data_IF_242408000182
#
_entry.id   IF_242408000182
#
_cell.length_a   1.000
_cell.length_b   1.000
_cell.length_c   1.000
_cell.angle_alpha   90.00
_cell.angle_beta   90.00
_cell.angle_gamma   90.00
#
_symmetry.space_group_name_H-M   'P 1'
#
loop_
_entity.id
_entity.type
_entity.pdbx_description
1 polymer ?
#
# COMPACT_ATOMS: atom_id res chain seq x y z
N UNK A 1 -17.59 6.08 28.49
CA UNK A 1 -16.75 5.15 26.83
C UNK A 1 -15.97 4.20 26.95
N UNK A 2 -16.70 3.59 26.13
CA UNK A 2 -16.38 2.07 25.72
C UNK A 2 -15.25 1.87 25.34
N UNK A 3 -14.41 0.74 25.32
CA UNK A 3 -13.52 0.15 24.10
C UNK A 3 -13.87 -0.04 23.17
N UNK A 4 -13.84 0.58 21.61
CA UNK A 4 -14.12 -0.01 20.43
C UNK A 4 -13.10 -0.48 19.53
N UNK A 5 -13.32 -1.46 19.10
CA UNK A 5 -12.20 -2.24 17.95
C UNK A 5 -12.92 -2.02 16.38
N UNK A 6 -14.00 -1.25 16.37
CA UNK A 6 -14.74 -1.32 14.69
C UNK A 6 -13.98 -0.50 14.06
N UNK A 7 -13.25 -0.63 13.00
CA UNK A 7 -13.08 0.44 12.30
C UNK A 7 -13.71 0.96 11.65
N UNK A 8 -13.48 2.29 11.06
CA UNK A 8 -13.96 3.18 10.42
C UNK A 8 -14.01 2.73 8.82
N UNK A 9 -15.30 3.41 8.33
CA UNK A 9 -15.51 3.30 6.81
C UNK A 9 -13.94 3.44 6.21
N UNK A 10 -13.55 4.72 6.25
CA UNK A 10 -11.87 5.14 5.89
C UNK A 10 -11.08 4.54 6.32
N UNK A 11 -11.03 3.52 7.25
CA UNK A 11 -9.86 2.55 7.50
C UNK A 11 -10.25 1.16 6.56
N UNK A 12 -11.23 0.83 6.57
CA UNK A 12 -11.67 -0.18 5.82
C UNK A 12 -11.17 -0.11 4.00
N UNK A 13 -11.81 1.48 3.63
CA UNK A 13 -11.07 1.86 2.14
C UNK A 13 -9.28 2.32 2.37
N UNK A 14 -8.84 2.55 3.17
CA UNK A 14 -7.09 2.34 3.43
C UNK A 14 -6.57 0.56 2.67
N UNK A 15 -7.93 0.07 3.94
CA UNK A 15 -6.92 -1.54 3.99
C UNK A 15 -7.43 -2.01 2.64
N UNK A 16 -8.48 -1.42 1.68
CA UNK A 16 -8.79 -2.29 -0.07
C UNK A 16 -7.90 -1.96 -0.90
N UNK A 17 -7.56 -0.01 -0.22
CA UNK A 17 -6.71 0.17 -1.32
C UNK A 17 -5.34 -0.35 -1.75
N UNK A 18 -4.53 -0.65 -0.21
CA UNK A 18 -4.07 -0.84 0.26
C UNK A 18 -3.27 -2.45 -0.55
N UNK A 19 -4.24 -3.07 -0.35
CA UNK A 19 -4.15 -4.43 -0.83
C UNK A 19 -4.23 -4.69 -2.18
N UNK A 20 -5.16 -3.83 -2.58
CA UNK A 20 -5.59 -3.81 -4.20
C UNK A 20 -3.55 -3.66 -5.06
N UNK A 21 -3.13 -2.25 -4.25
CA UNK A 21 -1.85 -1.83 -4.53
C UNK A 21 -0.85 -2.71 -4.47
N UNK A 22 -0.76 -3.65 -3.59
CA UNK A 22 0.15 -4.53 -3.06
C UNK A 22 -0.15 -6.09 -4.14
N UNK A 23 -1.33 -6.55 -4.40
CA UNK A 23 -1.59 -7.18 -5.38
C UNK A 23 -1.05 -7.07 -7.07
N UNK A 24 -1.38 -5.74 -7.37
CA UNK A 24 -1.01 -5.32 -8.96
C UNK A 24 0.51 -4.79 -9.14
N UNK A 25 1.15 -3.96 -8.21
CA UNK A 25 1.82 -3.81 -8.03
C UNK A 25 3.96 -3.74 -7.13
N UNK A 26 3.11 -4.86 -6.48
CA UNK A 26 4.46 -5.17 -5.41
C UNK A 26 4.69 -6.42 -5.72
N UNK A 27 3.80 -7.08 -5.16
CA UNK A 27 3.53 -8.89 -5.43
C UNK A 27 4.45 -9.16 -7.29
N UNK A 28 4.10 -9.13 -7.79
CA UNK A 28 4.59 -9.77 -9.18
C UNK A 28 6.39 -9.01 -9.72
N UNK A 29 6.80 -7.87 -8.83
CA UNK A 29 8.53 -7.71 -8.63
C UNK A 29 8.48 -8.28 -7.74
N UNK A 30 8.26 -8.35 -6.47
CA UNK A 30 8.55 -8.48 -4.99
C UNK A 30 10.19 -9.50 -4.84
N UNK A 31 9.88 -10.91 -5.59
CA UNK A 31 10.57 -11.96 -5.71
C UNK A 31 12.12 -11.52 -6.30
N UNK A 32 12.07 -10.51 -7.88
CA UNK A 32 12.91 -10.29 -8.23
C UNK A 32 13.90 -9.16 -7.79
N UNK A 33 13.35 -7.92 -7.18
CA UNK A 33 14.32 -7.06 -6.48
C UNK A 33 14.52 -7.62 -5.26
N UNK A 34 14.25 -8.53 -4.53
CA UNK A 34 14.93 -9.66 -3.59
C UNK A 34 15.91 -10.26 -4.08
N UNK A 35 15.92 -10.91 -4.92
CA UNK A 35 17.51 -11.72 -5.49
C UNK A 35 18.12 -10.47 -5.85
N UNK A 36 17.72 -9.63 -6.39
CA UNK A 36 18.85 -8.50 -6.95
C UNK A 36 19.03 -7.60 -6.13
N UNK A 37 18.70 -7.60 -4.47
CA UNK A 37 18.89 -6.64 -3.49
C UNK A 37 19.17 -5.06 -4.31
N UNK A 38 17.88 -4.93 -5.26
CA UNK A 38 17.86 -3.61 -5.57
C UNK A 38 16.71 -2.37 -4.97
N UNK A 39 16.81 -1.43 -4.92
CA UNK A 39 15.31 -0.35 -4.60
C UNK A 39 14.96 -0.02 -5.92
N UNK A 40 13.18 -0.61 -5.41
CA UNK A 40 11.90 -0.57 -6.36
C UNK A 40 11.28 0.63 -6.30
N UNK A 41 12.62 1.36 -7.21
CA UNK A 41 11.92 3.30 -7.46
C UNK A 41 10.69 3.07 -7.92
N UNK A 42 10.37 1.90 -9.31
CA UNK A 42 9.62 2.23 -10.11
C UNK A 42 8.01 2.00 -9.16
N UNK A 43 7.83 1.28 -8.29
CA UNK A 43 6.57 0.99 -7.28
C UNK A 43 6.53 2.30 -6.23
N UNK A 44 7.88 2.73 -5.93
CA UNK A 44 7.30 4.01 -4.80
C UNK A 44 7.25 5.28 -6.02
N UNK A 45 7.47 5.20 -7.04
CA UNK A 45 6.76 6.37 -7.93
C UNK A 45 5.21 5.76 -8.05
N UNK A 46 4.73 4.74 -8.11
CA UNK A 46 3.59 4.54 -8.34
C UNK A 46 2.50 4.81 -6.90
N UNK A 47 3.60 4.10 -5.97
CA UNK A 47 2.84 4.24 -4.95
C UNK A 47 2.73 6.32 -4.46
N UNK A 48 3.30 7.00 -4.55
CA UNK A 48 3.08 8.46 -5.34
C UNK A 48 2.08 8.95 -5.52
N UNK A 49 2.12 8.20 -6.81
CA UNK A 49 0.90 8.79 -7.83
C UNK A 49 -0.27 8.23 -7.19
N UNK A 50 -0.53 7.12 -6.87
CA UNK A 50 -1.78 6.68 -5.91
C UNK A 50 -2.09 7.14 -4.31
N UNK A 51 -1.57 8.37 -4.24
CA UNK A 51 -1.31 9.11 -3.20
C UNK A 51 -1.26 8.68 -1.71
N UNK A 52 -0.14 7.40 -1.95
CA UNK A 52 0.14 6.76 -0.41
C UNK A 52 1.17 7.63 0.88
N UNK A 53 1.42 8.43 -0.04
CA UNK A 53 2.68 9.44 0.73
C UNK A 53 2.53 10.61 1.14
N UNK A 54 1.07 10.65 0.68
CA UNK A 54 0.18 12.23 1.01
C UNK A 54 -1.08 11.51 1.59
N UNK A 55 -1.17 10.59 2.43
CA UNK A 55 -2.73 9.95 2.81
C UNK A 55 -3.85 11.41 3.00
N UNK A 56 -4.50 11.96 2.33
CA UNK A 56 -5.48 12.80 2.35
C UNK A 56 -6.52 12.03 2.65
N UNK A 57 -6.21 12.12 4.33
CA UNK A 57 -7.31 11.83 5.16
C UNK A 57 -8.37 13.26 5.25
#
# INVERSE_FOLDING_TARGET
MGFDLTPTSAQHDLARRTHEFAEQCIRPVAGDYDRRQEFPWPVLEEAAERGFYSPLF
#
